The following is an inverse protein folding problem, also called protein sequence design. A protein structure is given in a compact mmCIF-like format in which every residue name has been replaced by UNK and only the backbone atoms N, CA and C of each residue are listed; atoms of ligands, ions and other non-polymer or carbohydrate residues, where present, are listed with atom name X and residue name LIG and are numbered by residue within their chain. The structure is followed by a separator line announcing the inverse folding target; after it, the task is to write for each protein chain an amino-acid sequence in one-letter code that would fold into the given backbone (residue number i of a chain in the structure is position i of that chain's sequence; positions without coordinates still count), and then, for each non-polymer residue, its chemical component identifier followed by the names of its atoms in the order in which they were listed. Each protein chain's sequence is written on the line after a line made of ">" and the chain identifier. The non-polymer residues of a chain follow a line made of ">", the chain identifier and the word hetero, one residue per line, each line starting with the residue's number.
data_IF_797214971271
#
_entry.id   IF_797214971271
#
_cell.length_a   1.000
_cell.length_b   1.000
_cell.length_c   1.000
_cell.angle_alpha   90.00
_cell.angle_beta   90.00
_cell.angle_gamma   90.00
#
_symmetry.space_group_name_H-M   'P 1'
#
loop_
_entity.id
_entity.type
_entity.pdbx_description
1 polymer ?
#
# COMPACT_ATOMS: atom_id res chain seq x y z
N UNK A 1 -40.94 0.45 -3.97
CA UNK A 1 -40.61 1.51 -2.59
C UNK A 1 -39.57 1.61 -2.45
N UNK A 2 -39.06 2.96 -2.63
CA UNK A 2 -37.55 3.51 -2.97
C UNK A 2 -36.81 3.58 -1.68
N UNK A 3 -35.89 1.92 -1.21
CA UNK A 3 -34.84 1.96 -0.43
C UNK A 3 -33.29 2.42 -0.65
N UNK A 4 -33.03 3.81 -1.05
CA UNK A 4 -32.31 3.57 -1.17
C UNK A 4 -30.95 3.53 0.08
N UNK A 5 -30.69 2.33 0.47
CA UNK A 5 -29.98 1.90 1.02
C UNK A 5 -28.53 2.01 0.73
N UNK A 6 -27.77 3.40 0.96
CA UNK A 6 -26.80 3.59 0.87
C UNK A 6 -25.83 2.72 1.77
N UNK A 7 -25.48 2.18 0.57
CA UNK A 7 -24.36 0.93 0.71
C UNK A 7 -22.63 1.31 1.69
N UNK A 8 -22.50 0.83 2.71
CA UNK A 8 -21.40 1.03 3.38
C UNK A 8 -20.05 0.68 2.44
N UNK A 9 -19.13 1.28 2.30
CA UNK A 9 -18.35 1.09 1.47
C UNK A 9 -16.90 1.65 2.06
N UNK A 10 -16.13 0.64 1.81
CA UNK A 10 -14.67 0.40 2.56
C UNK A 10 -13.37 0.94 1.45
N UNK A 11 -12.71 1.49 2.00
CA UNK A 11 -11.16 2.07 0.92
C UNK A 11 -10.22 0.24 1.73
N UNK A 12 -10.44 -0.11 0.43
CA UNK A 12 -9.51 -1.06 0.22
C UNK A 12 -7.82 -1.18 0.03
N UNK A 13 -6.72 -1.41 0.09
CA UNK A 13 -5.56 -1.96 -0.76
C UNK A 13 -5.48 -3.31 -0.91
N UNK A 14 -5.41 -3.82 -2.15
CA UNK A 14 -4.67 -5.24 -2.50
C UNK A 14 -3.71 -5.64 -1.67
N UNK A 15 -3.93 -7.07 -1.54
CA UNK A 15 -1.91 -7.58 -1.16
C UNK A 15 -2.13 -8.71 -1.75
N UNK A 16 -0.16 -8.90 -2.10
CA UNK A 16 0.01 -10.26 -2.76
C UNK A 16 0.72 -10.93 -1.96
N UNK A 17 1.12 -12.01 -1.61
CA UNK A 17 2.28 -12.78 -1.61
C UNK A 17 3.24 -13.23 -2.26
N UNK A 18 3.34 -12.91 -3.08
CA UNK A 18 4.29 -13.26 -4.36
C UNK A 18 5.29 -12.36 -4.83
N UNK A 19 6.32 -12.14 -5.05
CA UNK A 19 7.25 -11.87 -5.08
C UNK A 19 7.94 -10.37 -3.57
N UNK A 20 7.64 -10.75 -2.49
CA UNK A 20 7.69 -10.14 -1.20
C UNK A 20 8.59 -9.18 -1.16
N UNK A 21 9.50 -9.42 -1.71
CA UNK A 21 10.83 -8.59 -1.17
C UNK A 21 11.54 -7.33 -2.46
N UNK A 22 11.28 -7.36 -3.93
CA UNK A 22 10.83 -6.06 -4.55
C UNK A 22 9.03 -5.58 -4.17
N UNK A 23 9.75 -4.22 -3.62
CA UNK A 23 8.81 -3.17 -3.37
C UNK A 23 8.60 -2.05 -4.33
N UNK A 24 7.56 -1.94 -4.98
CA UNK A 24 7.17 -0.79 -5.65
C UNK A 24 6.78 0.45 -4.93
N UNK A 25 6.94 1.87 -4.99
CA UNK A 25 6.71 3.14 -4.44
C UNK A 25 5.23 3.12 -3.58
N UNK A 26 4.89 2.82 -2.77
CA UNK A 26 3.45 2.84 -2.09
C UNK A 26 2.88 1.07 -1.61
N UNK A 27 4.05 0.60 -1.60
CA UNK A 27 3.86 -0.98 -1.62
C UNK A 27 4.51 -0.93 -0.02
N UNK A 28 3.75 -1.64 0.78
CA UNK A 28 4.45 -1.94 2.43
C UNK A 28 4.41 -3.62 2.54
N UNK A 29 5.44 -4.19 3.00
CA UNK A 29 5.07 -5.63 3.53
C UNK A 29 4.66 -6.08 5.39
N UNK A 30 3.81 -6.66 5.01
CA UNK A 30 3.30 -7.40 6.30
C UNK A 30 4.57 -8.27 6.44
N UNK A 31 4.78 -8.71 7.59
CA UNK A 31 5.37 -10.19 7.55
C UNK A 31 4.44 -11.41 8.05
N UNK A 32 4.19 -12.49 8.06
CA UNK A 32 3.43 -13.38 8.86
C UNK A 32 3.85 -13.78 9.95
N UNK A 33 5.01 -13.60 10.79
CA UNK A 33 5.65 -13.41 11.72
C UNK A 33 4.33 -12.19 12.88
N UNK A 34 4.07 -11.67 12.34
CA UNK A 34 2.81 -10.75 13.13
C UNK A 34 1.81 -11.43 13.35
N UNK A 35 1.41 -12.16 14.50
CA UNK A 35 0.37 -12.78 14.98
C UNK A 35 -0.78 -12.27 15.23
N UNK A 36 -0.90 -10.57 14.76
CA UNK A 36 -2.38 -10.27 14.93
C UNK A 36 -2.43 -9.93 13.96
N UNK A 37 -1.60 -9.53 12.52
CA UNK A 37 -2.27 -9.35 11.07
C UNK A 37 -2.43 -10.39 10.53
N UNK A 38 -2.88 -11.61 10.82
CA UNK A 38 -4.03 -12.59 10.71
C UNK A 38 -3.63 -13.02 9.02
N UNK A 39 -2.33 -13.36 8.53
CA UNK A 39 -1.64 -13.39 7.34
C UNK A 39 -1.06 -15.04 7.52
N UNK A 40 -0.98 -16.08 6.51
CA UNK A 40 -0.95 -17.40 6.33
C UNK A 40 0.59 -17.06 5.96
N UNK A 41 1.04 -15.67 4.97
CA UNK A 41 2.31 -15.75 4.17
C UNK A 41 2.88 -14.80 4.55
N UNK A 42 3.95 -14.05 4.24
CA UNK A 42 4.19 -12.60 4.19
C UNK A 42 3.40 -12.08 3.05
N UNK A 43 2.80 -10.81 3.18
CA UNK A 43 2.13 -9.68 2.10
C UNK A 43 2.65 -8.50 2.06
N UNK A 44 2.50 -8.54 0.70
CA UNK A 44 3.23 -6.75 0.40
C UNK A 44 1.58 -6.15 0.07
N UNK A 45 1.12 -4.90 0.58
CA UNK A 45 0.26 -4.10 -0.17
C UNK A 45 0.54 -3.03 -0.72
N UNK A 46 -0.36 -3.22 -1.37
CA UNK A 46 -0.47 -1.43 -2.55
C UNK A 46 -1.39 -0.71 -1.68
N UNK A 47 -0.17 0.33 -1.02
CA UNK A 47 -1.75 1.83 -0.60
C UNK A 47 -1.52 2.44 -1.89
N UNK A 48 -0.57 2.72 -2.54
CA UNK A 48 -0.70 3.57 -3.66
C UNK A 48 -2.11 3.51 -4.30
N UNK A 49 -2.67 2.16 -5.10
CA UNK A 49 -3.84 1.59 -5.65
C UNK A 49 -4.61 1.31 -5.04
N UNK A 50 -5.13 2.35 -4.11
CA UNK A 50 -6.69 1.49 -3.31
C UNK A 50 -7.85 1.70 -3.82
N UNK A 51 -8.83 1.00 -3.43
CA UNK A 51 -9.74 1.01 -4.07
C UNK A 51 -11.08 1.27 -3.33
N UNK A 52 -12.36 1.48 -3.67
CA UNK A 52 -13.50 2.12 -2.78
C UNK A 52 -14.51 0.71 -3.38
N UNK A 53 -14.86 -0.25 -2.76
CA UNK A 53 -15.69 -1.48 -2.55
C UNK A 53 -16.78 -1.82 -2.11
N UNK A 54 -18.03 -2.16 -2.05
CA UNK A 54 -19.50 -2.03 -1.29
C UNK A 54 -18.89 -3.19 0.24
N UNK A 55 -18.78 -2.81 1.60
CA UNK A 55 -19.31 -3.72 2.53
C UNK A 55 -20.01 -4.99 2.28
N UNK A 56 -20.05 -6.37 1.75
CA UNK A 56 -21.19 -7.12 1.25
C UNK A 56 -20.23 -8.46 1.31
N UNK A 57 -21.46 -9.31 1.03
CA UNK A 57 -20.78 -10.68 1.11
C UNK A 57 -20.21 -11.35 0.09
N UNK A 58 -20.30 -10.30 -1.09
CA UNK A 58 -19.72 -10.94 -2.25
C UNK A 58 -18.29 -10.60 -2.26
N UNK A 59 -17.88 -9.37 -1.37
CA UNK A 59 -16.49 -8.72 -1.26
C UNK A 59 -15.96 -9.20 0.08
N UNK A 60 -16.80 -9.13 0.96
CA UNK A 60 -16.29 -9.30 2.41
C UNK A 60 -16.95 -10.77 3.31
N UNK A 61 -16.74 -11.51 2.81
CA UNK A 61 -17.62 -13.27 3.14
C UNK A 61 -16.92 -13.44 4.26
N UNK A 62 -17.04 -13.97 5.34
CA UNK A 62 -16.71 -15.16 6.59
C UNK A 62 -15.38 -15.46 6.00
N UNK A 63 -14.56 -15.29 7.12
CA UNK A 63 -13.19 -15.95 7.54
C UNK A 63 -13.36 -17.31 7.46
N UNK A 64 -12.66 -18.21 6.44
CA UNK A 64 -13.20 -20.00 6.55
C UNK A 64 -13.06 -20.33 7.96
N UNK A 65 -11.82 -19.83 8.34
CA UNK A 65 -11.41 -20.05 9.89
C UNK A 65 -12.42 -19.36 11.25
N UNK A 66 -13.65 -18.70 10.60
CA UNK A 66 -14.25 -18.21 11.68
C UNK A 66 -13.87 -17.32 13.17
N UNK A 67 -12.98 -17.39 13.08
CA UNK A 67 -11.80 -16.89 13.88
C UNK A 67 -12.45 -16.16 14.66
N UNK A 68 -13.02 -14.70 14.29
CA UNK A 68 -14.18 -13.41 15.11
C UNK A 68 -15.44 -13.63 14.69
N UNK A 69 -15.81 -14.99 14.38
CA UNK A 69 -16.78 -15.10 14.36
C UNK A 69 -17.20 -15.25 12.75
N UNK A 70 -18.80 -14.96 12.28
CA UNK A 70 -19.54 -14.32 10.98
C UNK A 70 -19.06 -12.59 10.92
N UNK A 71 -17.74 -12.89 10.56
CA UNK A 71 -17.15 -11.43 10.16
C UNK A 71 -15.98 -11.54 9.29
N UNK A 72 -15.76 -10.95 8.27
CA UNK A 72 -14.74 -10.98 6.95
C UNK A 72 -13.42 -10.86 7.91
N UNK A 73 -13.30 -10.37 9.27
CA UNK A 73 -11.95 -10.31 9.66
C UNK A 73 -10.99 -10.82 9.83
N UNK A 74 -9.75 -11.21 9.19
CA UNK A 74 -8.60 -12.18 9.38
C UNK A 74 -7.73 -11.67 10.60
N UNK A 75 -7.34 -10.57 11.02
CA UNK A 75 -6.37 -9.64 11.59
C UNK A 75 -6.46 -7.86 11.52
N UNK A 76 -5.83 -7.69 12.54
CA UNK A 76 -5.79 -6.15 12.86
C UNK A 76 -4.12 -6.31 13.15
N UNK A 77 -3.86 -4.97 11.80
CA UNK A 77 -2.31 -4.15 12.15
C UNK A 77 -2.09 -3.19 13.49
N UNK A 78 -1.23 -3.49 13.89
CA UNK A 78 -1.14 -2.37 15.41
C UNK A 78 -0.84 -1.05 15.25
N UNK A 79 -1.82 -0.17 14.66
CA UNK A 79 -1.23 1.45 14.29
C UNK A 79 -0.71 2.03 15.37
N UNK A 80 -0.59 1.70 16.08
CA UNK A 80 0.41 2.59 17.42
C UNK A 80 1.56 2.34 17.00
N UNK A 81 2.34 0.94 16.69
CA UNK A 81 3.48 0.57 15.91
C UNK A 81 4.25 1.41 15.95
N UNK A 82 5.37 2.12 16.24
CA UNK A 82 6.40 3.08 15.30
C UNK A 82 6.97 2.32 14.51
N UNK A 83 7.21 1.38 14.01
CA UNK A 83 7.77 0.67 12.75
C UNK A 83 6.93 0.55 11.99
N UNK A 84 5.62 -0.03 12.20
CA UNK A 84 4.57 0.14 10.64
C UNK A 84 4.27 1.82 10.47
N UNK A 85 4.10 2.35 11.81
CA UNK A 85 3.80 3.86 11.30
C UNK A 85 5.13 4.36 10.07
N UNK A 86 6.02 4.24 10.49
CA UNK A 86 7.36 4.53 9.91
C UNK A 86 7.31 3.76 8.33
N UNK A 87 6.91 2.32 8.37
CA UNK A 87 6.99 1.89 7.06
C UNK A 87 5.94 2.73 6.12
N UNK A 88 4.82 2.62 6.39
CA UNK A 88 3.50 3.20 6.23
C UNK A 88 4.34 4.63 5.77
N UNK A 89 4.77 5.17 6.37
CA UNK A 89 4.97 6.89 6.03
C UNK A 89 6.10 6.85 4.99
N UNK A 90 6.93 6.07 5.42
CA UNK A 90 7.52 5.77 3.86
C UNK A 90 7.70 5.38 2.53
N UNK A 91 6.41 4.63 2.48
CA UNK A 91 5.85 4.09 1.46
C UNK A 91 4.80 5.47 0.59
N UNK A 92 4.27 5.78 1.61
CA UNK A 92 3.42 7.16 1.00
C UNK A 92 4.34 8.42 0.74
N UNK A 93 5.96 8.67 0.89
CA UNK A 93 6.72 9.57 0.45
C UNK A 93 7.50 9.27 -0.61
N UNK A 94 7.58 8.10 -0.51
CA UNK A 94 8.22 7.27 -1.86
C UNK A 94 6.81 7.30 -3.15
N UNK A 95 5.79 7.25 -2.80
CA UNK A 95 4.97 6.96 -3.64
C UNK A 95 4.49 8.80 -3.94
N UNK A 96 4.59 9.98 -3.33
CA UNK A 96 5.02 11.40 -3.28
C UNK A 96 5.46 11.42 -4.39
N UNK A 97 7.28 10.95 -3.61
CA UNK A 97 8.50 11.62 -5.14
C UNK A 97 8.04 10.62 -6.30
N UNK A 98 7.34 9.45 -6.76
CA UNK A 98 7.60 8.26 -7.70
C UNK A 98 6.19 9.52 -8.85
N UNK A 99 5.19 9.95 -7.95
CA UNK A 99 4.58 11.37 -8.75
C UNK A 99 4.55 11.89 -8.81
N UNK A 100 5.76 12.84 -8.60
CA UNK A 100 6.72 14.42 -9.22
C UNK A 100 6.67 13.88 -10.46
N UNK A 101 6.53 15.01 -11.43
CA UNK A 101 7.21 14.76 -12.40
C UNK A 101 8.87 15.14 -12.28
N UNK A 102 9.80 14.39 -13.02
CA UNK A 102 11.16 14.79 -12.51
C UNK A 102 11.28 16.07 -13.44
N UNK A 103 11.40 17.10 -12.66
CA UNK A 103 12.25 18.32 -13.33
C UNK A 103 13.76 17.64 -13.75
N UNK A 104 13.61 17.63 -15.19
CA UNK A 104 14.67 17.64 -15.90
C UNK A 104 15.27 18.71 -15.79
N UNK A 105 16.66 18.97 -15.18
CA UNK A 105 17.59 19.94 -15.09
C UNK A 105 18.16 19.65 -16.01
N UNK A 106 17.84 20.01 -17.31
CA UNK A 106 18.30 20.45 -18.71
C UNK A 106 19.48 21.43 -18.80
N UNK A 107 19.95 22.54 -17.51
CA UNK A 107 21.02 23.27 -18.05
C UNK A 107 22.87 22.99 -16.85
N UNK A 108 22.80 21.63 -17.26
CA UNK A 108 24.05 21.76 -16.47
C UNK A 108 24.77 20.05 -18.23
N UNK A 109 24.66 20.76 -18.96
CA UNK A 109 25.11 20.07 -20.03
C UNK A 109 26.14 21.61 -20.83
N UNK A 110 26.52 22.65 -20.34
CA UNK A 110 26.85 23.67 -21.09
C UNK A 110 28.39 23.96 -20.09
N UNK A 111 28.98 23.22 -19.50
CA UNK A 111 30.39 23.71 -18.82
C UNK A 111 31.42 22.94 -19.21
N UNK A 112 31.95 22.99 -20.68
CA UNK A 112 33.05 22.02 -21.55
C UNK A 112 33.26 22.58 -22.02
N UNK A 113 33.96 23.96 -22.63
CA UNK A 113 34.53 24.43 -23.39
C UNK A 113 35.80 25.64 -23.17
N UNK A 114 36.63 25.61 -22.24
CA UNK A 114 37.63 25.86 -22.32
C UNK A 114 38.62 26.27 -23.30
N UNK A 115 39.30 26.92 -23.96
CA UNK A 115 40.17 27.02 -25.44
C UNK A 115 41.59 26.73 -24.51
N UNK A 116 42.27 25.76 -25.49
CA UNK A 116 43.04 25.80 -25.94
C UNK A 116 44.02 27.25 -26.53
N UNK A 117 44.93 27.92 -25.66
CA UNK A 117 45.94 28.70 -26.21
C UNK A 117 47.60 28.39 -25.66
N UNK A 118 48.89 28.82 -26.48
CA UNK A 118 49.21 29.62 -27.20
C UNK A 118 49.41 29.46 -28.59
#
# INVERSE_FOLDING_TARGET
>A
MPGGSAGIFVTVAYGTSEDVDHRHPGEIKIESSDPHAGLGLDTKFDIGNRVKLPFDDEWFAPSPNRRFGDHPKRGMLDTADIHLKRRLSSAVAELKQAARPKTLDMTSRLAGRRKTKP
#
